data_IF_758408611643
#
_entry.id   IF_758408611643
#
_cell.length_a   1.000
_cell.length_b   1.000
_cell.length_c   1.000
_cell.angle_alpha   90.00
_cell.angle_beta   90.00
_cell.angle_gamma   90.00
#
_symmetry.space_group_name_H-M   'P 1'
#
loop_
_entity.id
_entity.type
_entity.pdbx_description
1 polymer ?
#
# COMPACT_ATOMS: atom_id res chain seq x y z
N UNK A 1 -4.57 7.74 29.05
CA UNK A 1 -4.85 6.31 29.32
C UNK A 1 -5.08 6.11 27.66
N UNK A 2 -4.41 5.43 26.84
CA UNK A 2 -5.13 4.45 25.74
C UNK A 2 -3.69 4.17 25.08
N UNK A 3 -2.58 3.25 25.64
CA UNK A 3 -1.35 2.89 24.83
C UNK A 3 -1.88 1.38 25.12
N UNK A 4 -2.33 0.68 23.97
CA UNK A 4 -2.23 -0.75 23.63
C UNK A 4 -3.23 -0.86 22.75
N UNK A 5 -2.53 -1.31 21.79
CA UNK A 5 -3.32 -2.24 20.42
C UNK A 5 -2.53 -1.84 19.21
N UNK A 6 -0.88 -2.40 19.42
CA UNK A 6 0.24 -2.71 18.44
C UNK A 6 1.13 -3.35 18.55
N UNK A 7 1.05 -4.28 19.24
CA UNK A 7 2.18 -5.48 19.47
C UNK A 7 1.34 -6.76 19.25
N UNK A 8 0.76 -7.05 18.45
CA UNK A 8 -0.15 -8.38 18.17
C UNK A 8 0.36 -9.14 16.70
N UNK A 9 1.39 -8.84 15.67
CA UNK A 9 1.37 -9.62 14.97
C UNK A 9 2.29 -10.04 14.29
N UNK A 10 3.29 -9.96 15.22
CA UNK A 10 4.90 -10.33 15.12
C UNK A 10 5.48 -11.69 15.85
N UNK A 11 4.73 -12.90 15.81
CA UNK A 11 4.86 -13.31 16.67
C UNK A 11 4.44 -15.00 16.25
N UNK A 12 4.84 -15.07 15.03
CA UNK A 12 4.27 -16.59 14.42
C UNK A 12 5.21 -16.72 13.28
N UNK A 13 6.32 -17.48 13.57
CA UNK A 13 7.33 -18.20 12.48
C UNK A 13 8.71 -18.27 13.24
N UNK A 14 8.55 -19.11 13.98
CA UNK A 14 10.22 -19.71 14.70
C UNK A 14 9.31 -20.85 15.52
N UNK A 15 8.91 -22.21 14.76
CA UNK A 15 9.36 -23.33 15.50
C UNK A 15 10.13 -24.37 14.92
N UNK A 16 11.49 -24.28 14.94
CA UNK A 16 12.58 -25.13 14.65
C UNK A 16 11.75 -26.74 15.18
N UNK A 17 11.99 -27.56 14.06
CA UNK A 17 11.70 -28.66 14.41
C UNK A 17 12.91 -29.59 15.09
N UNK A 18 13.33 -29.80 16.13
CA UNK A 18 14.51 -30.98 16.68
C UNK A 18 14.05 -32.11 16.39
N UNK A 19 14.50 -32.64 16.03
CA UNK A 19 14.79 -33.95 15.14
C UNK A 19 15.64 -34.67 16.70
N UNK A 20 15.00 -35.28 17.43
CA UNK A 20 15.52 -36.25 18.58
C UNK A 20 16.17 -37.06 18.05
N UNK A 21 17.46 -37.42 18.08
CA UNK A 21 18.20 -38.98 17.12
C UNK A 21 18.29 -39.28 18.55
N UNK A 22 17.60 -40.53 18.91
CA UNK A 22 17.98 -42.01 20.26
C UNK A 22 18.70 -42.80 20.09
N UNK A 23 20.11 -42.88 20.80
CA UNK A 23 21.12 -43.65 21.02
C UNK A 23 20.67 -45.21 21.39
N UNK A 24 21.08 -45.51 20.28
CA UNK A 24 20.94 -47.19 20.43
C UNK A 24 21.80 -47.93 20.80
N UNK A 25 21.99 -48.60 21.88
CA UNK A 25 23.35 -49.28 22.26
C UNK A 25 23.37 -50.57 21.62
N UNK A 26 24.88 -50.81 21.14
CA UNK A 26 24.87 -51.79 20.44
C UNK A 26 25.11 -53.43 21.46
N UNK A 27 24.09 -54.38 20.77
CA UNK A 27 24.19 -55.84 21.60
C UNK A 27 25.39 -56.71 20.58
N UNK A 28 26.40 -57.13 21.15
CA UNK A 28 27.24 -58.08 20.57
C UNK A 28 26.52 -59.37 20.28
N UNK A 29 26.81 -60.33 19.04
CA UNK A 29 26.74 -61.49 19.19
C UNK A 29 27.34 -62.15 17.80
N UNK A 30 28.21 -62.66 17.40
CA UNK A 30 28.61 -63.31 16.68
C UNK A 30 27.93 -64.24 15.56
N UNK A 31 28.89 -64.38 14.45
CA UNK A 31 29.34 -65.68 13.83
C UNK A 31 28.07 -65.53 12.81
N UNK A 32 28.76 -64.86 11.44
CA UNK A 32 28.86 -65.89 10.05
C UNK A 32 29.43 -64.87 9.27
N UNK A 33 30.50 -64.76 8.46
CA UNK A 33 30.91 -64.54 6.97
C UNK A 33 29.72 -64.71 6.07
N UNK A 34 29.89 -64.36 5.16
CA UNK A 34 28.73 -64.44 3.75
C UNK A 34 29.66 -62.88 3.11
N UNK A 35 30.25 -63.49 1.54
CA UNK A 35 30.57 -62.64 1.00
C UNK A 35 29.40 -61.18 0.53
N UNK A 36 30.24 -59.98 1.23
CA UNK A 36 29.24 -58.83 0.89
C UNK A 36 29.63 -58.49 -0.37
N UNK A 37 28.38 -58.53 -1.34
CA UNK A 37 28.07 -57.76 -2.74
C UNK A 37 28.84 -56.23 -2.49
N UNK A 38 29.50 -55.72 -2.64
CA UNK A 38 29.40 -54.18 -2.84
C UNK A 38 28.01 -53.76 -3.16
N UNK A 39 27.64 -53.17 -2.70
CA UNK A 39 26.26 -52.25 -2.15
C UNK A 39 26.62 -50.92 -3.83
N UNK A 40 26.30 -50.79 -4.87
CA UNK A 40 26.41 -49.33 -5.57
C UNK A 40 26.25 -48.36 -4.25
N UNK A 41 27.14 -47.36 -3.97
CA UNK A 41 26.77 -46.41 -3.37
C UNK A 41 26.39 -45.23 -4.29
N UNK A 42 24.41 -45.14 -4.20
CA UNK A 42 23.87 -44.34 -4.60
C UNK A 42 24.70 -43.11 -4.30
N UNK A 43 25.30 -41.62 -5.47
CA UNK A 43 25.46 -40.85 -5.49
C UNK A 43 24.49 -39.88 -5.42
N UNK A 44 24.44 -39.18 -4.14
CA UNK A 44 23.04 -37.86 -4.15
C UNK A 44 22.79 -37.43 -5.21
N UNK A 45 21.81 -37.96 -6.20
CA UNK A 45 21.48 -37.04 -7.17
C UNK A 45 21.12 -35.79 -6.99
N UNK A 46 21.79 -34.88 -8.10
CA UNK A 46 22.01 -33.54 -7.79
C UNK A 46 20.49 -33.44 -8.41
N UNK A 47 19.34 -32.06 -7.43
CA UNK A 47 18.21 -32.54 -8.20
C UNK A 47 18.83 -31.78 -9.32
N UNK A 48 18.39 -31.32 -10.38
CA UNK A 48 18.01 -30.81 -11.35
C UNK A 48 17.27 -29.66 -11.33
N UNK A 49 17.64 -28.37 -11.39
CA UNK A 49 16.53 -27.22 -11.16
C UNK A 49 15.90 -27.19 -12.09
N UNK A 50 14.32 -27.68 -11.48
CA UNK A 50 13.23 -27.22 -12.31
C UNK A 50 13.04 -26.15 -13.16
N UNK A 51 13.31 -26.11 -14.29
CA UNK A 51 12.89 -25.03 -15.76
C UNK A 51 11.15 -24.74 -15.44
N UNK A 52 11.12 -23.89 -14.65
CA UNK A 52 9.64 -22.90 -14.12
C UNK A 52 9.68 -22.16 -15.81
N UNK A 53 8.48 -23.24 -16.18
CA UNK A 53 8.41 -22.18 -17.56
C UNK A 53 7.43 -20.88 -17.50
N UNK A 54 7.76 -19.27 -17.67
CA UNK A 54 7.70 -18.13 -17.38
C UNK A 54 6.21 -17.88 -17.98
N UNK A 55 6.18 -18.43 -19.30
CA UNK A 55 5.05 -18.17 -20.80
C UNK A 55 3.92 -17.40 -20.49
N UNK A 56 3.44 -18.29 -19.80
CA UNK A 56 2.13 -17.77 -19.31
C UNK A 56 1.79 -17.00 -17.60
N UNK A 57 2.96 -16.39 -17.69
CA UNK A 57 3.21 -15.58 -16.23
C UNK A 57 2.04 -14.19 -16.99
N UNK A 58 1.27 -13.86 -16.52
CA UNK A 58 0.85 -13.04 -16.41
C UNK A 58 1.51 -11.94 -16.21
N UNK A 59 2.19 -10.59 -17.42
CA UNK A 59 2.71 -9.57 -17.20
C UNK A 59 1.53 -8.26 -16.12
N UNK A 60 1.86 -8.24 -15.28
CA UNK A 60 1.24 -7.24 -14.84
C UNK A 60 1.87 -5.15 -15.09
N UNK A 61 0.88 -5.23 -16.38
CA UNK A 61 1.44 -4.02 -16.82
C UNK A 61 0.51 -2.84 -16.48
N UNK A 62 -0.58 -3.42 -15.95
CA UNK A 62 -1.63 -2.27 -15.16
C UNK A 62 -2.02 -2.62 -14.04
N UNK A 63 -2.13 -1.74 -13.13
CA UNK A 63 -2.81 -1.66 -12.00
C UNK A 63 -3.44 -0.52 -11.74
N UNK A 64 -4.42 -0.77 -11.12
CA UNK A 64 -5.82 0.14 -10.57
C UNK A 64 -5.99 -0.16 -9.01
N UNK A 65 -5.82 0.85 -8.32
CA UNK A 65 -6.28 1.15 -6.89
C UNK A 65 -7.08 1.70 -6.89
N UNK A 66 -7.94 1.70 -5.63
CA UNK A 66 -9.14 2.41 -5.84
C UNK A 66 -9.59 1.95 -3.71
N UNK A 67 -10.22 3.04 -3.39
CA UNK A 67 -10.32 3.21 -1.68
C UNK A 67 -10.89 3.98 -1.20
N UNK A 68 -10.43 4.10 0.32
CA UNK A 68 -10.68 5.27 1.02
C UNK A 68 -9.05 5.89 1.71
N UNK A 69 -9.21 7.18 1.75
CA UNK A 69 -8.02 7.82 2.32
C UNK A 69 -8.29 8.37 3.67
N UNK A 70 -7.56 8.53 4.70
CA UNK A 70 -7.66 9.20 5.82
C UNK A 70 -6.39 9.82 6.18
N UNK A 71 -6.26 10.80 7.10
CA UNK A 71 -5.00 11.56 7.51
C UNK A 71 -4.67 10.89 9.21
N UNK A 72 -3.90 10.60 9.33
CA UNK A 72 -3.28 10.13 10.76
C UNK A 72 -2.23 11.57 11.30
N UNK A 73 -2.21 11.64 13.03
CA UNK A 73 -1.67 12.69 12.99
C UNK A 73 -2.36 14.33 13.29
N UNK A 74 -3.52 13.56 13.07
CA UNK A 74 -4.74 15.41 12.95
C UNK A 74 -5.40 15.46 14.16
N UNK A 75 -5.47 16.62 14.41
CA UNK A 75 -6.23 17.45 15.43
C UNK A 75 -7.80 17.35 15.04
N UNK A 76 -8.42 17.58 16.12
CA UNK A 76 -9.91 18.10 15.61
C UNK A 76 -10.07 19.42 15.09
N UNK A 77 -9.25 19.97 14.88
CA UNK A 77 -9.34 21.31 13.55
C UNK A 77 -9.24 21.07 12.81
N UNK A 78 -8.21 19.83 12.18
CA UNK A 78 -7.68 19.61 11.17
C UNK A 78 -8.43 17.91 10.34
N UNK A 79 -8.77 17.39 11.21
CA UNK A 79 -9.39 16.19 11.42
C UNK A 79 -10.74 16.10 9.98
N UNK A 80 -10.19 15.08 8.99
CA UNK A 80 -11.24 14.48 7.53
C UNK A 80 -12.44 14.63 8.23
N UNK A 81 -13.91 14.76 7.75
CA UNK A 81 -14.84 14.66 7.96
C UNK A 81 -15.32 13.80 6.69
N UNK A 82 -16.03 12.79 6.72
CA UNK A 82 -17.09 12.06 5.39
C UNK A 82 -15.86 10.84 5.18
N UNK A 83 -16.13 10.62 3.87
CA UNK A 83 -15.86 9.13 2.82
C UNK A 83 -14.91 9.66 1.66
N UNK A 84 -13.58 9.87 2.44
CA UNK A 84 -12.81 10.24 1.71
C UNK A 84 -12.10 9.14 1.05
N UNK A 85 -11.55 9.34 -0.64
CA UNK A 85 -11.20 8.20 -1.51
C UNK A 85 -9.89 9.00 -2.45
N UNK A 86 -9.46 7.43 -2.51
CA UNK A 86 -8.45 7.95 -3.55
C UNK A 86 -8.40 6.67 -5.08
N UNK A 87 -7.75 7.42 -6.11
CA UNK A 87 -8.00 6.19 -7.03
C UNK A 87 -6.29 6.74 -7.50
N UNK A 88 -5.93 5.52 -7.91
CA UNK A 88 -4.25 5.39 -8.46
C UNK A 88 -4.63 4.78 -9.56
N UNK A 89 -3.91 4.73 -10.79
CA UNK A 89 -3.34 3.73 -12.09
C UNK A 89 -2.06 4.06 -12.15
N UNK A 90 -1.62 2.87 -12.66
CA UNK A 90 0.01 2.36 -12.67
C UNK A 90 0.34 1.57 -13.79
N UNK A 91 1.23 2.09 -14.94
CA UNK A 91 1.61 0.79 -15.65
C UNK A 91 3.11 0.39 -15.26
N UNK A 92 2.74 -0.99 -14.91
CA UNK A 92 4.37 -1.77 -14.13
C UNK A 92 4.89 -2.43 -15.19
N UNK A 93 6.12 -2.81 -14.49
CA UNK A 93 6.76 -4.07 -15.10
C UNK A 93 7.09 -4.22 -13.72
N UNK A 94 7.03 -6.12 -14.06
CA UNK A 94 7.46 -6.98 -13.29
C UNK A 94 8.52 -7.96 -13.88
N UNK A 95 9.57 -8.05 -12.68
CA UNK A 95 11.35 -8.73 -13.32
C UNK A 95 11.00 -9.54 -12.16
N UNK A 96 10.89 -11.04 -12.87
CA UNK A 96 11.06 -12.72 -11.75
C UNK A 96 12.36 -12.67 -11.53
N UNK A 97 12.79 -12.71 -10.41
CA UNK A 97 14.26 -13.20 -9.40
C UNK A 97 14.44 -14.66 -10.55
N UNK A 98 15.67 -14.89 -11.34
CA UNK A 98 16.50 -16.07 -11.86
C UNK A 98 16.51 -17.01 -11.00
N UNK A 99 17.29 -17.20 -9.36
CA UNK A 99 17.26 -18.09 -8.62
C UNK A 99 15.77 -18.26 -8.18
N UNK A 100 15.27 -17.68 -7.65
CA UNK A 100 13.47 -17.99 -7.12
C UNK A 100 12.45 -17.32 -8.04
N UNK A 101 11.62 -18.04 -9.10
CA UNK A 101 10.42 -17.48 -9.94
C UNK A 101 9.25 -17.18 -8.96
N UNK A 102 9.40 -17.57 -8.01
CA UNK A 102 7.97 -17.17 -6.69
C UNK A 102 8.00 -15.43 -6.26
N UNK A 103 9.68 -15.17 -6.60
CA UNK A 103 9.80 -13.84 -6.34
C UNK A 103 9.95 -12.76 -7.57
N UNK A 104 9.70 -11.30 -7.07
CA UNK A 104 9.78 -10.55 -8.70
C UNK A 104 10.03 -9.23 -7.84
N UNK A 105 10.07 -8.12 -8.67
CA UNK A 105 10.56 -7.16 -8.46
C UNK A 105 9.57 -6.27 -9.55
N UNK A 106 8.62 -5.56 -8.71
CA UNK A 106 7.49 -4.60 -9.85
C UNK A 106 8.19 -3.28 -9.48
N UNK A 107 8.25 -2.75 -10.96
CA UNK A 107 8.41 -1.04 -10.89
C UNK A 107 7.49 -0.57 -11.71
N UNK A 108 7.04 0.73 -11.74
CA UNK A 108 6.03 1.38 -12.15
C UNK A 108 5.89 3.06 -12.16
N UNK A 109 5.10 3.54 -13.03
CA UNK A 109 5.06 4.97 -13.10
C UNK A 109 3.34 4.92 -13.02
N UNK A 110 2.77 6.33 -12.13
CA UNK A 110 1.69 6.41 -12.80
C UNK A 110 0.59 7.43 -12.25
N UNK A 111 -0.58 7.90 -11.72
CA UNK A 111 -1.10 9.03 -11.27
C UNK A 111 -1.47 8.30 -10.55
N UNK A 112 -1.44 9.27 -8.53
CA UNK A 112 -2.15 8.84 -7.59
C UNK A 112 -2.99 10.31 -7.69
N UNK A 113 -4.57 9.95 -7.30
CA UNK A 113 -5.45 11.03 -6.62
C UNK A 113 -6.08 10.74 -5.37
N UNK A 114 -5.95 11.73 -4.36
CA UNK A 114 -6.27 11.70 -3.37
C UNK A 114 -7.47 12.43 -3.25
N UNK A 115 -8.68 12.26 -2.48
CA UNK A 115 -10.06 13.17 -2.59
C UNK A 115 -10.31 13.41 -0.97
N UNK A 116 -9.47 14.03 -0.21
CA UNK A 116 -10.52 14.29 1.29
C UNK A 116 -11.48 15.34 1.54
N UNK A 117 -12.46 14.65 1.82
CA UNK A 117 -14.09 15.40 2.38
C UNK A 117 -14.05 15.98 3.43
N UNK A 118 -14.16 17.01 3.76
CA UNK A 118 -14.72 18.17 5.14
C UNK A 118 -16.26 18.14 4.78
N UNK A 119 -16.36 18.23 5.48
CA UNK A 119 -17.80 18.50 6.24
C UNK A 119 -18.02 19.92 7.22
N UNK A 120 -18.85 20.66 6.86
CA UNK A 120 -19.02 21.86 8.11
C UNK A 120 -17.65 22.73 8.10
N UNK A 121 -16.81 22.95 7.29
CA UNK A 121 -15.14 23.23 6.78
C UNK A 121 -14.63 23.39 6.05
N UNK A 122 -13.85 24.77 5.50
CA UNK A 122 -13.17 25.33 4.63
C UNK A 122 -12.00 24.85 4.88
N UNK A 123 -11.32 24.63 3.73
CA UNK A 123 -9.85 24.88 3.63
C UNK A 123 -9.08 25.62 2.58
N UNK A 124 -8.51 26.85 3.17
CA UNK A 124 -8.21 27.76 2.29
C UNK A 124 -6.99 27.75 1.82
N UNK A 125 -6.59 26.83 0.29
CA UNK A 125 -5.57 27.04 -0.18
C UNK A 125 -5.10 28.12 -0.40
N UNK A 126 -5.46 29.43 -1.00
CA UNK A 126 -5.29 30.29 -1.34
C UNK A 126 -4.92 31.29 -0.82
N UNK A 127 -5.36 31.41 1.38
CA UNK A 127 -4.75 31.99 1.98
C UNK A 127 -3.30 33.21 1.70
N UNK A 128 -3.56 34.08 2.17
CA UNK A 128 -1.98 35.09 2.26
C UNK A 128 -1.12 34.73 3.64
N UNK A 129 -1.81 34.00 4.47
CA UNK A 129 -1.14 33.35 5.86
C UNK A 129 0.25 32.31 5.41
N UNK A 130 0.61 32.41 6.55
CA UNK A 130 2.00 30.95 6.26
C UNK A 130 1.59 29.70 6.47
N UNK A 131 0.24 29.55 7.27
CA UNK A 131 -0.01 28.12 7.81
C UNK A 131 -1.17 28.38 6.98
N UNK A 132 -1.81 27.14 6.43
CA UNK A 132 -2.86 26.48 5.83
C UNK A 132 -4.08 26.70 7.20
N UNK A 133 -5.27 27.19 6.55
CA UNK A 133 -6.42 27.96 7.36
C UNK A 133 -7.39 26.89 7.35
N UNK A 134 -8.12 26.24 8.05
CA UNK A 134 -8.66 25.41 8.33
C UNK A 134 -10.05 26.05 9.47
N UNK A 135 -11.20 26.38 8.62
CA UNK A 135 -12.34 27.17 9.37
C UNK A 135 -13.72 25.79 9.65
N UNK A 136 -14.18 26.07 10.54
CA UNK A 136 -15.35 26.22 10.82
C UNK A 136 -16.54 27.18 9.99
N UNK A 137 -17.38 26.54 9.77
CA UNK A 137 -18.46 27.06 8.95
C UNK A 137 -19.94 26.75 9.10
N UNK A 138 -19.54 26.41 10.66
CA UNK A 138 -21.22 25.72 10.83
C UNK A 138 -22.43 26.91 10.91
N UNK A 139 -21.82 27.93 11.14
CA UNK A 139 -22.79 29.18 11.47
C UNK A 139 -23.16 30.07 10.17
N UNK A 140 -22.40 29.88 9.33
CA UNK A 140 -22.60 30.74 7.99
C UNK A 140 -22.92 29.98 6.29
N UNK A 141 -23.06 30.50 5.66
CA UNK A 141 -23.08 30.24 4.31
C UNK A 141 -21.70 29.38 4.20
N UNK A 142 -22.02 27.87 3.59
CA UNK A 142 -21.09 27.30 3.44
C UNK A 142 -21.51 25.73 2.29
N UNK A 143 -20.37 24.84 1.78
CA UNK A 143 -20.77 24.52 0.43
C UNK A 143 -21.37 22.87 1.34
N UNK A 144 -22.06 22.45 0.41
CA UNK A 144 -23.05 21.20 1.20
C UNK A 144 -21.84 20.16 0.78
N UNK A 145 -20.70 20.29 0.01
CA UNK A 145 -19.85 19.51 -0.53
C UNK A 145 -18.71 19.93 -0.75
N UNK A 146 -17.55 19.27 0.13
CA UNK A 146 -16.53 20.50 0.07
C UNK A 146 -15.28 19.32 0.12
N UNK A 147 -14.18 19.23 -0.60
CA UNK A 147 -13.06 18.35 -0.59
C UNK A 147 -11.91 19.22 -1.13
N UNK A 148 -10.49 18.53 -0.50
CA UNK A 148 -9.60 18.96 -0.94
C UNK A 148 -8.86 17.83 -2.04
N UNK A 149 -8.34 17.70 -3.02
CA UNK A 149 -8.19 16.91 -4.13
C UNK A 149 -6.30 16.96 -4.29
N UNK A 150 -5.76 16.15 -4.06
CA UNK A 150 -4.56 16.38 -4.15
C UNK A 150 -3.68 15.21 -5.17
N UNK A 151 -2.99 15.86 -6.98
CA UNK A 151 -2.73 14.84 -7.87
C UNK A 151 -1.33 14.13 -7.82
N UNK A 152 -0.77 13.18 -7.64
CA UNK A 152 0.84 13.18 -7.71
C UNK A 152 1.09 12.28 -8.85
N UNK A 153 2.23 12.37 -9.78
CA UNK A 153 2.62 11.63 -10.35
C UNK A 153 4.21 10.75 -9.36
N UNK A 154 3.52 9.26 -9.59
CA UNK A 154 4.29 8.60 -8.61
C UNK A 154 4.87 7.21 -9.59
N UNK A 155 5.87 6.88 -8.48
CA UNK A 155 6.39 5.65 -9.30
C UNK A 155 6.80 4.78 -8.16
N UNK A 156 5.85 3.54 -8.03
CA UNK A 156 5.96 2.75 -7.22
C UNK A 156 7.27 1.73 -7.30
N UNK A 157 8.14 0.65 -6.01
CA UNK A 157 8.64 -0.27 -6.41
C UNK A 157 8.22 -0.78 -5.35
N UNK A 158 8.05 -2.10 -6.30
CA UNK A 158 7.11 -3.33 -5.20
C UNK A 158 8.51 -4.88 -4.89
N UNK A 159 8.30 -5.36 -4.12
CA UNK A 159 9.00 -6.42 -3.99
C UNK A 159 7.99 -7.79 -3.91
N UNK A 160 7.49 -8.42 -4.73
CA UNK A 160 6.46 -9.71 -4.83
C UNK A 160 6.46 -10.75 -4.67
N UNK A 161 5.49 -11.42 -4.32
CA UNK A 161 5.77 -12.95 -3.78
C UNK A 161 4.35 -13.73 -4.91
N UNK A 162 4.66 -14.49 -5.44
CA UNK A 162 3.40 -15.20 -6.28
C UNK A 162 3.65 -16.78 -5.60
N UNK A 163 2.98 -17.50 -5.12
CA UNK A 163 2.74 -19.15 -4.70
C UNK A 163 2.88 -20.06 -6.18
N UNK A 164 2.04 -19.33 -7.16
CA UNK A 164 2.43 -20.00 -8.57
C UNK A 164 2.84 -19.43 -9.50
N UNK A 165 4.10 -18.93 -9.87
CA UNK A 165 4.37 -18.09 -11.07
C UNK A 165 3.99 -18.36 -12.75
N UNK A 166 3.73 -19.52 -12.72
CA UNK A 166 2.74 -20.19 -13.58
C UNK A 166 1.89 -19.98 -14.57
N UNK A 167 0.70 -19.54 -13.29
CA UNK A 167 -0.66 -19.67 -13.21
C UNK A 167 -1.15 -17.90 -12.14
N UNK A 168 -0.36 -16.75 -13.11
CA UNK A 168 -0.88 -15.56 -12.01
C UNK A 168 -2.36 -15.97 -11.39
N UNK A 169 -2.99 -15.80 -12.60
CA UNK A 169 -4.65 -15.92 -12.21
C UNK A 169 -5.48 -16.60 -10.87
N UNK A 170 -4.76 -17.73 -10.63
CA UNK A 170 -4.77 -18.92 -9.61
C UNK A 170 -3.58 -18.68 -8.44
N UNK A 171 -3.07 -17.69 -8.49
CA UNK A 171 -2.03 -17.44 -7.34
C UNK A 171 -2.37 -16.65 -6.23
N UNK A 172 -1.82 -17.27 -4.78
CA UNK A 172 -1.48 -15.92 -3.97
C UNK A 172 -0.54 -14.97 -4.02
N UNK A 173 -0.65 -13.61 -4.02
CA UNK A 173 -0.05 -12.52 -4.15
C UNK A 173 0.01 -11.89 -2.56
N UNK A 174 1.40 -11.85 -2.53
CA UNK A 174 1.68 -10.78 -1.86
C UNK A 174 2.61 -9.29 -2.27
N UNK A 175 2.77 -8.23 -1.59
CA UNK A 175 3.83 -7.29 -2.55
C UNK A 175 4.27 -6.24 -1.29
N UNK A 176 5.20 -6.13 -0.54
CA UNK A 176 5.94 -4.98 -0.24
C UNK A 176 6.80 -3.89 -0.68
N UNK A 177 6.21 -2.68 -0.97
CA UNK A 177 6.96 -1.67 -1.49
C UNK A 177 7.08 -0.41 -0.85
N UNK A 178 7.54 0.21 -1.61
CA UNK A 178 7.68 2.19 -1.41
C UNK A 178 7.05 3.22 -2.84
N UNK A 179 6.40 4.12 -2.43
CA UNK A 179 6.19 4.65 -3.85
C UNK A 179 7.04 6.19 -3.23
N UNK A 180 7.63 6.68 -4.43
CA UNK A 180 8.06 8.12 -4.67
C UNK A 180 7.03 8.81 -5.54
N UNK A 181 6.38 10.24 -5.23
CA UNK A 181 5.84 10.87 -6.05
C UNK A 181 6.00 12.19 -5.75
N UNK A 182 5.81 12.90 -7.05
CA UNK A 182 5.42 14.40 -7.28
C UNK A 182 4.34 14.96 -7.36
N UNK A 183 3.85 16.34 -6.67
CA UNK A 183 3.08 16.62 -6.70
C UNK A 183 2.25 17.26 -7.95
N UNK A 184 1.81 17.06 -8.65
CA UNK A 184 1.36 17.61 -9.96
C UNK A 184 -0.05 19.01 -9.91
N UNK A 185 -0.92 18.82 -8.66
CA UNK A 185 -1.72 19.67 -8.50
C UNK A 185 -2.51 19.36 -7.25
N UNK A 186 -2.66 20.62 -6.29
CA UNK A 186 -3.40 20.20 -5.34
C UNK A 186 -4.77 21.25 -5.63
N UNK A 187 -5.87 21.26 -5.13
CA UNK A 187 -7.18 22.56 -5.35
C UNK A 187 -8.34 21.54 -4.31
N UNK A 188 -8.89 23.03 -4.00
CA UNK A 188 -9.86 22.74 -3.18
C UNK A 188 -11.69 22.74 -4.41
N UNK A 189 -12.52 21.95 -4.10
CA UNK A 189 -13.85 22.04 -4.56
C UNK A 189 -14.63 21.96 -3.66
N UNK A 190 -15.52 23.13 -3.85
CA UNK A 190 -16.83 23.82 -3.19
C UNK A 190 -17.92 23.24 -4.36
N UNK A 191 -18.84 22.50 -3.83
CA UNK A 191 -20.18 22.61 -4.66
C UNK A 191 -21.61 22.81 -3.83
N UNK A 192 -22.32 23.52 -4.57
CA UNK A 192 -23.69 23.99 -3.86
C UNK A 192 -23.59 24.68 -2.66
N UNK A 193 -23.44 26.18 -2.61
CA UNK A 193 -23.49 26.77 -1.68
C UNK A 193 -24.72 26.62 -0.83
N UNK A 194 -25.05 26.55 0.66
CA UNK A 194 -26.28 26.24 1.38
C UNK A 194 -26.27 27.51 2.72
N UNK A 195 -27.19 27.69 3.24
CA UNK A 195 -27.17 28.85 4.38
C UNK A 195 -27.05 27.35 5.85
N UNK A 196 -26.98 28.01 6.85
CA UNK A 196 -26.69 27.35 8.13
C UNK A 196 -27.48 26.47 8.39
N UNK A 197 -28.97 26.29 7.64
CA UNK A 197 -30.24 25.28 8.11
C UNK A 197 -30.14 24.44 6.81
N UNK A 198 -29.36 24.73 5.86
CA UNK A 198 -29.23 23.38 4.61
C UNK A 198 -29.76 23.68 3.46
N UNK A 199 -30.47 25.09 3.83
CA UNK A 199 -31.23 25.36 2.11
C UNK A 199 -30.44 25.90 1.03
N UNK A 200 -30.45 25.58 -0.06
CA UNK A 200 -29.82 26.20 -1.19
C UNK A 200 -29.89 27.28 -1.50
N UNK A 201 -28.72 28.02 -1.13
CA UNK A 201 -28.37 30.06 -2.24
C UNK A 201 -27.89 29.78 -2.85
N UNK A 202 -27.09 29.06 -3.74
CA UNK A 202 -26.29 29.47 -5.22
C UNK A 202 -25.93 27.92 -5.17
N UNK A 203 -26.48 27.26 -6.42
CA UNK A 203 -25.79 25.96 -6.64
C UNK A 203 -24.75 26.25 -7.94
N UNK A 204 -23.59 26.90 -7.37
CA UNK A 204 -22.54 26.57 -8.31
C UNK A 204 -21.55 26.26 -7.38
N UNK A 205 -20.62 25.86 -8.63
CA UNK A 205 -18.87 25.33 -8.12
C UNK A 205 -18.32 26.17 -8.26
N UNK A 206 -17.12 26.31 -6.97
CA UNK A 206 -15.96 27.09 -6.26
C UNK A 206 -15.19 25.93 -6.09
N UNK A 207 -13.89 25.86 -7.30
CA UNK A 207 -12.19 25.59 -7.69
C UNK A 207 -11.14 26.33 -7.31
N UNK A 208 -10.27 26.28 -6.65
CA UNK A 208 -9.42 26.67 -6.02
C UNK A 208 -8.17 26.04 -6.31
N UNK A 209 -7.01 26.77 -6.59
CA UNK A 209 -5.75 25.60 -6.52
C UNK A 209 -4.52 26.34 -6.51
N UNK A 210 -3.63 25.87 -5.08
CA UNK A 210 -2.89 25.70 -5.04
C UNK A 210 -1.41 25.08 -4.08
N UNK A 211 -0.59 24.87 -4.56
CA UNK A 211 0.55 23.65 -3.90
C UNK A 211 1.36 24.31 -2.94
N UNK A 212 1.13 26.12 -2.16
CA UNK A 212 2.08 26.67 -1.40
C UNK A 212 3.03 26.02 -0.35
N UNK A 213 0.98 24.91 0.27
CA UNK A 213 1.20 25.05 1.73
C UNK A 213 1.34 23.04 1.84
N UNK A 214 1.61 22.50 0.58
CA UNK A 214 1.79 21.08 0.89
C UNK A 214 2.94 20.76 0.25
N UNK A 215 3.01 19.76 0.80
CA UNK A 215 4.98 18.96 0.40
C UNK A 215 4.75 18.27 -0.73
N UNK A 216 5.23 19.14 -1.87
CA UNK A 216 5.60 18.14 -2.99
C UNK A 216 5.95 16.69 -3.64
N UNK A 217 6.97 16.52 -2.41
CA UNK A 217 7.54 15.31 -2.46
C UNK A 217 7.18 14.22 -1.78
N UNK A 218 6.39 13.08 -2.10
CA UNK A 218 5.46 12.31 -1.47
C UNK A 218 6.53 10.83 -1.18
N UNK A 219 6.49 10.19 -0.10
CA UNK A 219 7.27 8.90 0.21
C UNK A 219 6.33 8.65 0.99
N UNK A 220 5.73 7.05 0.47
CA UNK A 220 5.28 6.15 0.86
C UNK A 220 4.95 5.06 1.01
N UNK A 221 5.45 3.94 1.93
CA UNK A 221 5.09 2.70 2.19
C UNK A 221 4.07 2.13 1.84
N UNK A 222 4.22 1.03 0.55
CA UNK A 222 2.81 0.52 0.49
C UNK A 222 2.74 -1.32 0.22
N UNK A 223 2.06 -2.20 0.72
CA UNK A 223 1.51 -3.04 1.11
C UNK A 223 0.39 -3.80 0.10
N UNK A 224 0.34 -5.04 -0.39
CA UNK A 224 -1.30 -5.84 -0.86
C UNK A 224 -1.07 -7.11 -0.79
N UNK A 225 -1.74 -8.00 -0.48
CA UNK A 225 -2.63 -9.11 -0.37
C UNK A 225 -3.37 -9.90 -0.90
N UNK A 226 -3.11 -10.80 -1.83
CA UNK A 226 -4.39 -10.76 -2.49
C UNK A 226 -4.71 -11.99 -3.22
N UNK A 227 -5.43 -12.37 -4.05
CA UNK A 227 -5.79 -13.83 -4.82
C UNK A 227 -5.81 -13.44 -6.22
N UNK A 228 -5.14 -14.17 -7.40
CA UNK A 228 -5.61 -13.99 -8.80
C UNK A 228 -5.36 -12.46 -9.02
N UNK A 229 -6.24 -11.29 -9.78
CA UNK A 229 -5.86 -10.10 -9.75
C UNK A 229 -6.55 -9.36 -9.00
N UNK A 230 -6.90 -9.85 -8.07
CA UNK A 230 -7.46 -8.74 -7.04
C UNK A 230 -6.71 -9.25 -5.54
N UNK A 231 -6.28 -8.00 -5.25
CA UNK A 231 -5.51 -7.66 -4.16
C UNK A 231 -6.47 -5.91 -2.66
N UNK A 232 -6.32 -6.94 -1.51
CA UNK A 232 -6.27 -5.37 -0.51
C UNK A 232 -4.90 -4.73 -0.60
N UNK A 233 -5.03 -3.68 -0.31
CA UNK A 233 -3.97 -2.79 -0.61
C UNK A 233 -3.85 -1.70 0.50
N UNK A 234 -2.80 -1.33 0.83
CA UNK A 234 -2.58 -0.29 1.96
C UNK A 234 -1.27 0.50 1.70
N UNK A 235 -1.15 1.84 2.62
CA UNK A 235 -0.49 2.44 1.79
C UNK A 235 -0.35 3.42 3.34
N UNK A 236 1.15 3.74 3.53
CA UNK A 236 1.34 5.01 4.69
C UNK A 236 2.71 5.81 4.38
N UNK A 237 1.99 7.28 4.01
CA UNK A 237 2.71 8.19 3.80
C UNK A 237 3.68 8.81 5.22
N UNK A 238 5.03 8.44 4.78
CA UNK A 238 6.56 8.74 5.78
C UNK A 238 6.41 10.04 5.82
N UNK A 239 6.56 10.42 4.91
CA UNK A 239 6.56 12.02 4.53
C UNK A 239 5.31 12.94 5.41
N UNK A 240 5.59 14.17 5.61
CA UNK A 240 4.46 15.14 6.32
C UNK A 240 3.90 15.48 5.22
N UNK A 241 2.30 15.70 5.25
CA UNK A 241 1.57 16.25 4.17
C UNK A 241 1.63 17.97 3.93
N UNK A 242 1.56 18.35 5.11
CA UNK A 242 2.18 19.73 4.90
C UNK A 242 3.57 19.90 5.21
N UNK A 243 4.12 21.58 4.99
CA UNK A 243 5.08 21.61 4.96
C UNK A 243 5.58 21.99 6.70
N UNK A 244 6.81 22.34 6.65
CA UNK A 244 6.75 22.43 7.76
C UNK A 244 6.42 23.93 8.57
N UNK A 245 6.21 25.31 8.14
CA UNK A 245 5.43 26.35 8.46
C UNK A 245 4.46 26.68 7.85
N UNK A 246 3.73 25.90 7.32
CA UNK A 246 2.25 25.52 6.79
C UNK A 246 1.29 25.11 7.73
N UNK A 247 1.41 24.38 8.89
CA UNK A 247 0.94 23.49 9.63
C UNK A 247 1.32 22.67 10.44
N UNK A 248 0.67 21.51 11.02
CA UNK A 248 0.60 20.66 11.70
C UNK A 248 1.98 19.29 11.13
N UNK A 249 3.37 19.10 10.75
CA UNK A 249 3.93 18.32 10.74
C UNK A 249 3.58 17.17 10.28
N UNK A 250 3.11 16.62 11.87
CA UNK A 250 2.52 15.30 11.95
C UNK A 250 1.53 15.11 11.15
N UNK A 251 0.85 15.24 9.97
CA UNK A 251 -0.07 14.52 9.11
C UNK A 251 0.31 14.07 8.27
N UNK A 252 -0.15 12.86 8.68
CA UNK A 252 0.25 11.28 7.37
C UNK A 252 -0.67 10.69 6.95
N UNK A 253 -0.99 10.93 5.57
CA UNK A 253 -2.25 9.92 4.81
C UNK A 253 -1.87 8.75 4.83
N UNK A 254 -2.74 7.93 4.76
CA UNK A 254 -2.89 6.46 4.94
C UNK A 254 -4.01 6.56 3.85
N UNK A 255 -4.20 5.22 3.31
CA UNK A 255 -4.62 4.44 2.53
C UNK A 255 -5.13 2.82 2.61
N UNK A 256 -6.61 2.88 2.66
CA UNK A 256 -6.78 1.27 2.69
C UNK A 256 -8.22 0.96 1.58
N UNK A 257 -7.89 -0.18 0.60
CA UNK A 257 -8.42 -0.21 -0.08
C UNK A 257 -8.30 -1.68 -1.41
N UNK A 258 -8.81 -1.59 -2.63
CA UNK A 258 -8.39 -3.12 -3.24
C UNK A 258 -7.35 -2.22 -4.54
N UNK A 259 -6.75 -3.33 -5.19
CA UNK A 259 -6.31 -3.21 -6.09
C UNK A 259 -6.31 -4.10 -7.26
N UNK A 260 -6.34 -3.81 -8.02
CA UNK A 260 -6.70 -4.60 -9.32
C UNK A 260 -5.11 -4.51 -10.17
N UNK A 261 -4.98 -5.88 -10.30
CA UNK A 261 -3.04 -5.90 -11.24
C UNK A 261 -3.36 -7.27 -12.15
N UNK A 262 -2.35 -7.79 -13.38
CA UNK A 262 -2.32 -8.16 -13.91
C UNK A 262 -3.85 -8.24 -14.98
N UNK A 263 -3.81 -7.20 -15.70
CA UNK A 263 -4.87 -6.95 -16.97
C UNK A 263 -4.09 -6.75 -17.71
#
# INVERSE_FOLDING_TARGET
MTKFFFTALCFILLQSVHSQTTPTTPRADSNAVAPVTPVPVETPRKKQPVKIDLSNRSNDHFMVQYGFDNWAGTNDSTKPQGFSRFFNAYIMIDKPFKTNPKMSVGLGIGVGSSNIFFDKRYVDVRATSTTLPFRKVDSVNHFKKFKLTTIFLEAPVELRYSSNPENSNSSFKAALGVKVGTMLTAYTKGKTLVDKNGNTVNPYIEKESSKKYFNTTRLAITARVGYGILSVYGAYQITSFLKDIAGPTEIRPYSIGLAISGL
#
